data_IF_211681677438
#
_entry.id   IF_211681677438
#
_cell.length_a   1.000
_cell.length_b   1.000
_cell.length_c   1.000
_cell.angle_alpha   90.00
_cell.angle_beta   90.00
_cell.angle_gamma   90.00
#
_symmetry.space_group_name_H-M   'P 1'
#
loop_
_entity.id
_entity.type
_entity.pdbx_description
1 polymer ?
#
# COMPACT_ATOMS: atom_id res chain seq x y z
N UNK A 1 2.85 11.99 -10.27
CA UNK A 1 1.58 11.16 -9.50
C UNK A 1 2.55 10.61 -8.25
N UNK A 2 1.82 10.49 -7.18
CA UNK A 2 2.11 9.16 -6.29
C UNK A 2 1.49 7.68 -6.68
N UNK A 3 2.03 6.81 -6.79
CA UNK A 3 1.18 5.82 -6.69
C UNK A 3 1.20 5.07 -5.49
N UNK A 4 -0.30 4.22 -5.63
CA UNK A 4 -0.61 3.46 -4.70
C UNK A 4 -0.59 1.42 -4.52
N UNK A 5 0.49 1.40 -3.88
CA UNK A 5 0.57 -0.06 -3.42
C UNK A 5 -0.72 -0.69 -2.44
N UNK A 6 -1.31 -1.60 -2.97
CA UNK A 6 -2.00 -2.15 -1.74
C UNK A 6 -2.74 -3.53 -2.30
N UNK A 7 -3.14 -4.28 -0.69
CA UNK A 7 -3.43 -5.48 -1.51
C UNK A 7 -4.74 -5.08 -1.69
N UNK A 8 -5.57 -5.95 -2.65
CA UNK A 8 -7.02 -5.75 -3.09
C UNK A 8 -7.82 -6.57 -2.37
N UNK A 9 -7.20 -7.93 -1.79
CA UNK A 9 -7.67 -8.67 -1.01
C UNK A 9 -8.99 -9.22 -1.68
N UNK A 10 -9.35 -10.83 -0.72
CA UNK A 10 -10.78 -11.58 -1.45
C UNK A 10 -11.72 -10.70 -0.52
N UNK A 11 -12.92 -10.35 -1.20
CA UNK A 11 -13.89 -9.47 -0.32
C UNK A 11 -15.11 -10.14 -1.56
N UNK A 12 -16.49 -10.07 -0.89
CA UNK A 12 -17.54 -10.36 -1.42
C UNK A 12 -18.20 -9.53 -2.15
N UNK A 13 -18.85 -8.87 -2.73
CA UNK A 13 -19.45 -7.98 -3.24
C UNK A 13 -20.08 -7.14 -2.86
N UNK A 14 -20.77 -7.78 -1.66
CA UNK A 14 -21.40 -6.42 -0.42
C UNK A 14 -20.88 -5.42 0.89
N UNK A 15 -19.22 -6.10 0.55
CA UNK A 15 -18.18 -5.31 1.38
C UNK A 15 -18.02 -3.84 0.43
N UNK A 16 -18.04 -3.56 -0.48
CA UNK A 16 -17.77 -2.73 -1.76
C UNK A 16 -18.02 -1.50 -1.28
N UNK A 17 -17.06 -0.44 -1.62
CA UNK A 17 -17.59 0.81 -1.10
C UNK A 17 -17.25 1.95 -1.88
N UNK A 18 -18.75 2.60 -2.12
CA UNK A 18 -18.84 3.61 -3.17
C UNK A 18 -17.82 4.83 -2.91
N UNK A 19 -17.20 5.34 -3.58
CA UNK A 19 -16.67 6.51 -4.13
C UNK A 19 -17.23 7.05 -5.22
N UNK A 20 -16.76 8.81 -5.21
CA UNK A 20 -17.34 9.69 -6.10
C UNK A 20 -15.69 9.71 -7.57
N UNK A 21 -15.82 9.60 -8.23
CA UNK A 21 -14.46 9.93 -9.48
C UNK A 21 -15.39 10.43 -10.59
N UNK A 22 -15.11 11.47 -10.78
CA UNK A 22 -15.20 12.60 -12.04
C UNK A 22 -17.07 12.67 -12.37
N UNK A 23 -17.50 12.32 -11.23
CA UNK A 23 -19.26 12.86 -11.30
C UNK A 23 -19.97 11.35 -11.23
N UNK A 24 -18.88 10.26 -11.41
CA UNK A 24 -19.63 8.61 -11.62
C UNK A 24 -19.32 8.28 -10.02
N UNK A 25 -20.08 6.94 -10.02
CA UNK A 25 -20.14 6.22 -8.67
C UNK A 25 -19.48 5.21 -9.09
N UNK A 26 -18.11 5.00 -8.13
CA UNK A 26 -16.92 3.79 -8.72
C UNK A 26 -17.20 2.82 -7.02
N UNK A 27 -17.63 1.55 -6.98
CA UNK A 27 -17.25 0.71 -6.42
C UNK A 27 -16.07 0.44 -6.48
N UNK A 28 -15.18 0.31 -4.82
CA UNK A 28 -13.92 -0.31 -4.50
C UNK A 28 -14.06 -1.02 -3.51
N UNK A 29 -13.06 -2.13 -3.29
CA UNK A 29 -12.82 -2.88 -1.90
C UNK A 29 -12.56 -2.09 -0.94
N UNK A 30 -13.03 -2.51 0.12
CA UNK A 30 -12.85 -1.99 1.51
C UNK A 30 -11.21 -1.65 1.72
N UNK A 31 -10.33 -2.22 1.55
CA UNK A 31 -8.76 -2.32 1.39
C UNK A 31 -8.47 -0.96 0.85
N UNK A 32 -8.84 -0.44 -0.19
CA UNK A 32 -8.68 0.61 -1.39
C UNK A 32 -9.17 2.02 -0.38
N UNK A 33 -10.76 1.52 -0.31
CA UNK A 33 -11.66 2.85 0.45
C UNK A 33 -10.59 3.27 1.63
N UNK A 34 -10.36 2.10 2.45
CA UNK A 34 -9.18 2.57 3.78
C UNK A 34 -8.32 3.28 3.15
N UNK A 35 -7.37 3.30 2.38
CA UNK A 35 -6.41 3.30 2.06
C UNK A 35 -6.37 4.75 1.42
N UNK A 36 -7.26 5.17 0.63
CA UNK A 36 -8.09 6.45 -0.05
C UNK A 36 -8.37 7.61 1.27
N UNK A 37 -9.04 7.05 1.89
CA UNK A 37 -9.37 7.72 2.97
C UNK A 37 -8.25 8.17 4.13
N UNK A 38 -7.34 7.01 4.26
CA UNK A 38 -5.81 8.13 5.06
C UNK A 38 -4.75 8.48 4.81
N UNK A 39 -5.25 8.42 3.28
CA UNK A 39 -3.95 9.04 2.36
C UNK A 39 -4.36 10.45 1.48
N UNK A 40 -5.48 11.04 1.81
CA UNK A 40 -6.63 11.96 1.76
C UNK A 40 -5.78 13.26 2.49
N UNK A 41 -5.37 14.08 2.22
CA UNK A 41 -4.98 15.69 2.77
C UNK A 41 -6.63 16.13 3.02
N UNK A 42 -6.37 16.59 4.20
CA UNK A 42 -7.60 17.60 4.80
C UNK A 42 -7.85 18.75 3.99
N UNK A 43 -7.27 19.68 3.25
CA UNK A 43 -6.95 21.08 2.77
C UNK A 43 -6.96 20.81 0.85
N UNK A 44 -6.01 19.85 0.53
CA UNK A 44 -5.60 19.91 -0.75
C UNK A 44 -5.78 18.57 -1.33
N UNK A 45 -6.32 18.44 -2.92
CA UNK A 45 -6.27 17.40 -3.86
C UNK A 45 -4.85 17.13 -3.63
N UNK A 46 -4.71 15.22 -3.39
CA UNK A 46 -3.25 14.29 -3.75
C UNK A 46 -3.84 13.94 -5.27
N UNK A 47 -2.87 13.79 -5.77
CA UNK A 47 -2.62 13.13 -6.97
C UNK A 47 -2.42 11.60 -6.89
N UNK A 48 -3.11 10.69 -6.96
CA UNK A 48 -2.72 9.12 -6.98
C UNK A 48 -3.03 8.65 -8.15
N UNK A 49 -2.23 7.74 -8.30
CA UNK A 49 -2.13 7.01 -9.07
C UNK A 49 -2.81 5.54 -8.48
N UNK A 50 -4.10 4.67 -8.80
CA UNK A 50 -4.61 3.39 -8.36
C UNK A 50 -4.88 2.77 -9.41
N UNK A 51 -4.25 1.29 -9.24
CA UNK A 51 -4.87 0.39 -10.41
C UNK A 51 -6.36 0.25 -10.81
N UNK A 52 -6.75 0.38 -9.59
CA UNK A 52 -8.05 -0.08 -9.78
C UNK A 52 -9.35 0.88 -10.00
N UNK A 53 -8.75 1.84 -10.21
CA UNK A 53 -8.99 2.95 -10.87
C UNK A 53 -8.97 3.54 -12.01
N UNK A 54 -7.81 3.74 -12.30
CA UNK A 54 -6.79 3.75 -13.34
C UNK A 54 -7.16 3.62 -14.44
N UNK A 55 -7.05 1.82 -14.52
CA UNK A 55 -7.01 0.95 -15.11
C UNK A 55 -8.15 0.50 -15.47
N UNK A 56 -9.02 0.67 -16.88
CA UNK A 56 -10.15 -0.32 -17.19
C UNK A 56 -10.23 -1.75 -16.91
N UNK A 57 -10.98 -2.17 -15.52
CA UNK A 57 -11.11 -3.66 -15.39
C UNK A 57 -11.84 -4.22 -15.81
N UNK A 58 -12.68 -3.49 -16.73
CA UNK A 58 -13.54 -4.24 -17.99
C UNK A 58 -12.98 -4.32 -19.27
N UNK A 59 -11.90 -3.80 -19.61
CA UNK A 59 -10.84 -4.06 -20.95
C UNK A 59 -10.47 -4.74 -20.24
N UNK A 60 -10.08 -6.34 -20.69
CA UNK A 60 -8.81 -7.25 -20.44
C UNK A 60 -7.90 -6.35 -21.45
N UNK A 61 -7.92 -6.13 -22.87
CA UNK A 61 -6.57 -5.73 -23.91
C UNK A 61 -6.33 -5.05 -23.33
N UNK A 62 -6.88 -4.00 -22.67
CA UNK A 62 -6.20 -2.33 -21.59
C UNK A 62 -5.80 -3.14 -20.70
N UNK A 63 -6.48 -3.68 -19.95
CA UNK A 63 -5.60 -4.27 -18.75
C UNK A 63 -4.46 -5.23 -18.91
N UNK A 64 -4.26 -5.64 -20.11
CA UNK A 64 -3.29 -6.84 -20.09
C UNK A 64 -1.94 -5.77 -20.80
N UNK A 65 -2.08 -4.70 -21.27
CA UNK A 65 -1.26 -3.40 -21.94
C UNK A 65 -0.73 -2.73 -20.61
N UNK A 66 -1.85 -2.60 -19.84
CA UNK A 66 -1.02 -1.46 -18.74
C UNK A 66 -0.41 -2.34 -17.22
N UNK A 67 -1.25 -3.72 -17.72
CA UNK A 67 0.05 -4.86 -16.45
C UNK A 67 1.71 -4.89 -17.48
N UNK A 68 1.76 -4.55 -18.30
CA UNK A 68 3.13 -4.86 -19.06
C UNK A 68 3.62 -3.81 -18.68
N UNK A 69 2.88 -2.07 -18.83
CA UNK A 69 3.31 -0.99 -18.20
C UNK A 69 3.47 -0.85 -16.49
N UNK A 70 3.29 -1.48 -15.60
CA UNK A 70 3.19 -1.48 -14.30
C UNK A 70 4.61 -0.96 -13.95
N UNK A 71 5.63 -1.94 -14.36
CA UNK A 71 7.24 -1.28 -14.01
C UNK A 71 7.48 0.11 -14.08
N UNK A 72 6.93 0.47 -15.18
CA UNK A 72 7.29 2.21 -15.74
C UNK A 72 6.24 3.14 -14.63
N UNK A 73 4.98 2.37 -14.95
CA UNK A 73 4.03 3.34 -13.96
C UNK A 73 4.95 3.53 -12.62
N UNK A 74 5.08 2.65 -11.85
CA UNK A 74 5.79 2.68 -11.03
C UNK A 74 7.22 3.53 -10.76
N UNK A 75 8.03 3.27 -12.05
CA UNK A 75 9.30 4.24 -11.66
C UNK A 75 8.93 5.39 -11.95
N UNK A 76 8.12 5.85 -12.78
CA UNK A 76 7.54 7.20 -13.15
C UNK A 76 6.99 7.90 -12.01
N UNK A 77 6.97 7.47 -10.98
CA UNK A 77 5.99 7.62 -9.97
C UNK A 77 6.74 8.58 -8.83
N UNK A 78 6.96 9.44 -8.33
CA UNK A 78 7.36 10.37 -7.33
C UNK A 78 7.41 9.62 -5.87
N UNK A 79 6.89 9.16 -5.80
CA UNK A 79 6.38 8.44 -4.50
C UNK A 79 5.30 7.26 -4.72
N UNK A 80 6.12 5.84 -4.19
CA UNK A 80 5.07 4.52 -4.06
C UNK A 80 4.56 4.49 -2.43
N UNK A 81 3.36 4.42 -2.36
CA UNK A 81 2.95 4.48 -0.96
C UNK A 81 2.57 3.07 -0.88
N UNK A 82 2.71 2.21 -0.38
CA UNK A 82 2.79 0.82 0.45
C UNK A 82 1.75 0.98 1.64
N UNK A 83 0.50 0.19 1.27
CA UNK A 83 -0.70 0.64 2.16
C UNK A 83 -0.38 -0.98 2.48
N UNK A 84 0.05 -1.26 3.95
CA UNK A 84 0.01 -2.14 4.75
C UNK A 84 -1.18 -2.63 5.63
N UNK A 85 -2.06 -1.92 5.36
CA UNK A 85 -3.73 -2.24 6.28
C UNK A 85 -3.40 -1.01 7.26
N UNK A 86 -4.88 -0.36 8.24
CA UNK A 86 -5.06 -0.30 9.46
C UNK A 86 -4.11 -0.67 10.49
N UNK A 87 -3.94 0.86 11.32
CA UNK A 87 -2.93 -0.11 12.53
C UNK A 87 -4.07 -0.31 13.78
N UNK A 88 -2.91 -1.85 13.62
CA UNK A 88 -3.86 -2.91 15.33
C UNK A 88 -2.87 -1.76 16.12
N UNK A 89 -4.18 -2.26 17.56
CA UNK A 89 -2.99 -2.08 18.66
C UNK A 89 -1.91 -2.93 19.22
N UNK A 90 -1.17 -3.84 18.25
CA UNK A 90 0.30 -4.47 18.47
C UNK A 90 0.91 -3.82 17.29
N UNK A 91 0.66 -2.70 16.36
CA UNK A 91 1.70 -2.48 15.04
C UNK A 91 1.77 -1.34 15.87
N UNK A 92 1.53 -0.05 16.38
CA UNK A 92 2.21 1.03 16.64
C UNK A 92 3.54 1.25 17.16
N UNK A 93 3.63 0.38 18.43
CA UNK A 93 4.90 0.12 18.91
C UNK A 93 5.81 -0.41 17.89
N UNK A 94 6.15 -1.49 16.73
CA UNK A 94 6.82 -1.59 16.20
C UNK A 94 7.04 -0.90 15.11
N UNK A 95 6.00 0.07 14.20
CA UNK A 95 6.53 1.56 13.39
C UNK A 95 7.37 2.18 14.23
N UNK A 96 6.72 2.43 15.22
CA UNK A 96 7.89 3.57 16.34
C UNK A 96 9.28 3.42 16.34
N UNK A 97 8.91 2.19 16.68
CA UNK A 97 10.83 1.54 16.59
C UNK A 97 11.13 1.08 15.30
N UNK A 98 10.80 1.07 14.66
CA UNK A 98 11.10 0.76 13.10
C UNK A 98 11.40 2.32 12.22
N UNK A 99 10.68 3.66 12.87
CA UNK A 99 11.16 4.95 12.78
C UNK A 99 12.14 5.57 13.31
N UNK A 100 12.58 5.05 14.63
CA UNK A 100 13.37 5.61 15.49
C UNK A 100 14.69 4.88 15.31
N UNK A 101 14.88 3.82 13.96
CA UNK A 101 15.95 3.48 13.50
C UNK A 101 16.32 3.37 12.08
N UNK A 102 15.75 4.47 11.52
CA UNK A 102 15.56 4.08 9.67
C UNK A 102 16.18 5.37 9.14
N UNK A 103 17.37 5.12 8.49
CA UNK A 103 17.92 6.17 7.41
C UNK A 103 19.35 5.10 6.95
N UNK A 104 20.24 4.82 7.56
CA UNK A 104 21.11 3.90 7.20
C UNK A 104 21.08 2.88 7.47
N UNK A 105 21.39 1.90 6.21
CA UNK A 105 21.10 0.29 5.95
C UNK A 105 20.79 -0.46 7.59
N UNK A 106 19.75 -1.33 7.57
CA UNK A 106 19.69 -2.53 8.84
C UNK A 106 20.73 -3.62 8.64
N UNK A 107 21.97 -2.90 9.28
CA UNK A 107 22.63 -4.04 10.08
C UNK A 107 21.13 -4.44 11.37
N UNK A 108 21.05 -5.16 11.18
CA UNK A 108 20.56 -5.99 12.60
C UNK A 108 21.44 -6.40 13.64
N UNK A 109 21.43 -5.08 14.44
CA UNK A 109 22.60 -5.18 15.54
C UNK A 109 21.65 -6.08 16.67
N UNK A 110 22.43 -6.61 17.53
CA UNK A 110 22.50 -7.46 18.81
C UNK A 110 21.31 -6.82 19.96
N UNK A 111 20.84 -4.90 19.29
CA UNK A 111 19.33 -4.42 19.72
C UNK A 111 17.96 -5.49 19.76
N UNK A 112 18.46 -5.99 18.57
CA UNK A 112 16.72 -6.46 17.92
C UNK A 112 16.63 -7.89 18.88
N UNK A 113 17.99 -8.14 19.41
CA UNK A 113 17.48 -9.73 20.58
C UNK A 113 17.05 -9.06 21.81
N UNK A 114 16.36 -7.62 22.24
CA UNK A 114 16.11 -7.19 23.01
C UNK A 114 14.07 -6.87 22.99
N UNK A 115 14.12 -6.73 21.61
CA UNK A 115 12.42 -6.08 21.50
C UNK A 115 11.89 -6.70 22.69
N UNK A 116 11.15 -5.91 22.98
CA UNK A 116 10.07 -5.98 23.94
C UNK A 116 9.04 -7.23 23.20
N UNK A 117 8.57 -8.11 24.12
CA UNK A 117 7.33 -9.05 23.31
C UNK A 117 6.51 -8.34 22.49
N UNK A 118 5.58 -7.19 22.87
CA UNK A 118 5.10 -6.03 22.37
C UNK A 118 5.78 -5.75 20.57
N UNK A 119 6.58 -4.99 20.81
CA UNK A 119 6.92 -4.94 19.29
C UNK A 119 7.60 -5.77 18.34
N UNK A 120 8.22 -7.04 19.16
CA UNK A 120 8.04 -8.31 17.83
C UNK A 120 7.13 -8.86 17.56
N UNK A 121 5.86 -8.94 18.15
CA UNK A 121 4.86 -9.19 17.97
C UNK A 121 4.16 -8.44 17.26
N UNK A 122 4.06 -7.20 17.12
CA UNK A 122 3.82 -6.24 16.05
C UNK A 122 4.68 -5.60 14.98
N UNK A 123 6.01 -6.36 14.68
CA UNK A 123 6.84 -6.83 13.64
C UNK A 123 6.22 -7.81 12.65
N UNK A 124 5.86 -9.11 14.05
CA UNK A 124 5.67 -10.22 13.03
C UNK A 124 3.63 -9.88 12.56
N UNK A 125 2.99 -9.12 13.22
CA UNK A 125 1.96 -9.10 12.49
C UNK A 125 1.68 -8.04 11.20
N UNK A 126 2.83 -7.06 11.32
CA UNK A 126 3.02 -6.26 9.98
C UNK A 126 3.72 -7.30 8.82
N UNK A 127 4.66 -8.19 9.07
CA UNK A 127 5.33 -8.94 8.22
C UNK A 127 4.51 -10.11 7.69
N UNK A 128 3.35 -10.32 8.44
CA UNK A 128 2.39 -11.59 8.50
C UNK A 128 1.27 -10.96 7.50
N UNK A 129 1.19 -9.69 7.09
CA UNK A 129 0.16 -8.83 6.48
C UNK A 129 0.25 -9.49 4.87
N UNK A 130 -0.89 -9.53 4.12
CA UNK A 130 -1.02 -9.89 2.99
C UNK A 130 -0.22 -9.34 2.01
N UNK A 131 0.26 -7.76 1.99
CA UNK A 131 1.02 -7.29 1.12
C UNK A 131 2.37 -7.36 0.51
N UNK A 132 3.06 -7.90 2.09
CA UNK A 132 4.46 -8.43 1.27
C UNK A 132 4.21 -9.76 0.78
N UNK A 133 2.89 -10.60 1.08
CA UNK A 133 3.25 -12.04 0.29
C UNK A 133 2.57 -11.75 -1.09
N UNK A 134 2.57 -10.42 -1.62
CA UNK A 134 2.43 -10.28 -3.24
C UNK A 134 3.53 -10.05 -3.93
N UNK A 135 3.49 -10.96 -5.22
CA UNK A 135 4.30 -11.12 -6.15
C UNK A 135 5.15 -9.42 -6.52
N UNK A 136 4.15 -8.52 -6.85
CA UNK A 136 4.17 -7.27 -7.57
C UNK A 136 4.84 -6.61 -6.61
N UNK A 137 5.26 -6.64 -5.10
CA UNK A 137 5.75 -6.09 -4.50
C UNK A 137 7.47 -5.66 -4.81
N UNK A 138 7.67 -6.58 -5.24
CA UNK A 138 9.34 -6.39 -5.82
C UNK A 138 9.40 -5.71 -6.87
N UNK A 139 8.32 -5.59 -7.95
CA UNK A 139 8.89 -4.71 -9.23
C UNK A 139 8.55 -2.98 -8.48
N UNK A 140 7.40 -2.94 -7.12
CA UNK A 140 6.96 -1.78 -6.55
C UNK A 140 8.16 -1.25 -6.27
N UNK A 141 9.08 -2.29 -5.16
CA UNK A 141 9.68 -1.69 -4.06
C UNK A 141 11.18 -1.19 -5.12
N UNK A 142 11.03 -2.39 -5.87
CA UNK A 142 12.69 -1.84 -6.92
C UNK A 142 12.34 -0.79 -7.92
N UNK A 143 11.33 -0.41 -8.22
CA UNK A 143 10.89 0.63 -9.11
C UNK A 143 10.73 1.80 -8.42
N UNK A 144 10.31 2.48 -6.89
CA UNK A 144 10.35 3.46 -6.24
C UNK A 144 11.92 3.58 -6.13
N UNK A 145 11.61 5.03 -6.73
CA UNK A 145 13.04 6.06 -7.07
C UNK A 145 13.09 6.31 -5.39
N UNK A 146 14.56 6.61 -4.80
CA UNK A 146 15.44 6.95 -3.80
C UNK A 146 14.88 8.30 -3.34
#
# INVERSE_FOLDING_TARGET
YDALSYTWGDHVPSQFRAISCNGCTVSVTPSLFSALSRLRYPYQPRNLWVDAICINQQNDEEKAVQIQHMLTIYMKARTVVGWLGPESSQTKAAVYALRSHGAEGMEVSMSFLELSSEIYGGLVDLYSRPWFRRLWVQQEVFAARR
#
